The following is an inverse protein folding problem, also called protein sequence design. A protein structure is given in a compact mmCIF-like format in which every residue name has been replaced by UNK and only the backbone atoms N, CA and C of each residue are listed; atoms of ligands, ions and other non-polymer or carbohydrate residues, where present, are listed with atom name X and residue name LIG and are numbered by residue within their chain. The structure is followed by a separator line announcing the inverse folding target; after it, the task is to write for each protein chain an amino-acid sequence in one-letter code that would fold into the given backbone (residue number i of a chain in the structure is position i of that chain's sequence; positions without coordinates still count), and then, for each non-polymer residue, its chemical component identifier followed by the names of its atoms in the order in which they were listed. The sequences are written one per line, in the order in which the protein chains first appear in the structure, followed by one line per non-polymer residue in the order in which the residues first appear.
data_IF_927094746322
#
_entry.id   IF_927094746322
#
_cell.length_a   1.000
_cell.length_b   1.000
_cell.length_c   1.000
_cell.angle_alpha   90.00
_cell.angle_beta   90.00
_cell.angle_gamma   90.00
#
_symmetry.space_group_name_H-M   'P 1'
#
loop_
_entity.id
_entity.type
_entity.pdbx_description
1 polymer ?
#
# COMPACT_ATOMS: atom_id res chain seq x y z
N UNK A 1 1.51 -21.57 -14.95
CA UNK A 1 2.80 -20.58 -14.61
C UNK A 1 2.97 -19.50 -14.96
N UNK A 2 2.99 -18.29 -13.90
CA UNK A 2 3.11 -17.16 -14.80
C UNK A 2 4.54 -16.63 -14.89
N UNK A 3 4.67 -15.84 -16.31
CA UNK A 3 5.91 -15.73 -16.72
C UNK A 3 6.93 -14.64 -15.78
N UNK A 4 7.77 -15.58 -15.42
CA UNK A 4 8.79 -14.55 -14.40
C UNK A 4 9.71 -13.56 -14.54
N UNK A 5 9.40 -13.26 -15.86
CA UNK A 5 9.62 -11.45 -16.53
C UNK A 5 8.46 -10.43 -16.25
N UNK A 6 7.12 -10.94 -15.61
CA UNK A 6 6.16 -10.28 -15.66
C UNK A 6 6.05 -9.30 -14.34
N UNK A 7 6.73 -10.62 -13.26
CA UNK A 7 6.77 -10.46 -11.82
C UNK A 7 8.13 -9.63 -11.29
N UNK A 8 8.72 -9.87 -12.33
CA UNK A 8 10.54 -8.71 -12.00
C UNK A 8 10.06 -7.13 -12.17
N UNK A 9 9.36 -7.33 -13.30
CA UNK A 9 8.61 -5.61 -14.00
C UNK A 9 7.37 -5.59 -13.05
N UNK A 10 6.33 -5.64 -12.27
CA UNK A 10 5.95 -5.24 -11.09
C UNK A 10 6.35 -4.95 -10.28
N UNK A 11 7.66 -5.85 -9.30
CA UNK A 11 8.31 -5.57 -8.65
C UNK A 11 8.85 -4.09 -8.73
N UNK A 12 9.64 -3.98 -9.74
CA UNK A 12 10.49 -2.70 -10.17
C UNK A 12 9.87 -1.84 -10.10
N UNK A 13 8.29 -1.70 -10.46
CA UNK A 13 7.46 -0.48 -10.55
C UNK A 13 6.87 -0.37 -9.23
N UNK A 14 6.74 -1.60 -8.34
CA UNK A 14 5.58 -0.97 -7.27
C UNK A 14 7.66 -0.25 -6.11
N UNK A 15 8.36 -0.53 -6.62
CA UNK A 15 10.31 0.03 -5.99
C UNK A 15 10.33 1.69 -6.50
N UNK A 16 9.88 1.50 -7.65
CA UNK A 16 9.75 2.90 -8.13
C UNK A 16 8.42 3.89 -7.47
N UNK A 17 7.55 3.22 -7.59
CA UNK A 17 6.95 4.20 -6.53
C UNK A 17 6.62 4.21 -5.11
N UNK A 18 6.98 3.31 -4.64
CA UNK A 18 8.08 3.70 -3.07
C UNK A 18 8.72 4.69 -3.22
N UNK A 19 9.59 4.65 -4.02
CA UNK A 19 10.77 5.71 -3.74
C UNK A 19 10.20 6.90 -4.53
N UNK A 20 9.17 6.94 -4.92
CA UNK A 20 8.69 8.29 -5.64
C UNK A 20 7.88 8.98 -4.00
N UNK A 21 7.36 7.99 -3.27
CA UNK A 21 7.10 8.47 -1.58
C UNK A 21 7.88 8.12 -0.95
N UNK A 22 9.26 8.55 -1.10
CA UNK A 22 10.13 9.26 -0.01
C UNK A 22 9.88 10.34 0.92
N UNK A 23 9.60 9.89 1.95
CA UNK A 23 9.14 11.00 3.18
C UNK A 23 7.64 11.17 3.36
N UNK A 24 7.49 10.18 2.85
CA UNK A 24 5.47 10.45 3.23
C UNK A 24 5.41 9.30 4.64
N UNK A 25 4.43 9.33 5.35
CA UNK A 25 4.59 8.27 6.16
C UNK A 25 3.72 7.03 5.49
N UNK A 26 4.06 5.72 6.96
CA UNK A 26 3.66 4.64 6.58
C UNK A 26 1.97 4.35 6.31
N UNK A 27 1.45 4.82 7.12
CA UNK A 27 0.13 5.63 6.97
C UNK A 27 -0.24 5.75 4.83
N UNK A 28 -0.02 6.93 4.79
CA UNK A 28 -0.46 7.41 3.78
C UNK A 28 0.66 6.28 2.66
N UNK A 29 1.52 5.44 2.40
CA UNK A 29 1.56 4.86 1.32
C UNK A 29 1.04 3.79 1.56
N UNK A 30 0.41 3.09 2.65
CA UNK A 30 -0.90 2.07 2.41
C UNK A 30 -1.97 2.58 1.73
N UNK A 31 -2.36 4.00 2.14
CA UNK A 31 -3.55 4.60 1.27
C UNK A 31 -3.55 4.48 0.26
N UNK A 32 -2.21 5.23 -0.19
CA UNK A 32 -1.90 5.13 -1.73
C UNK A 32 -1.43 3.82 -2.61
N UNK A 33 -1.03 2.72 -2.05
CA UNK A 33 -0.94 1.75 -2.84
C UNK A 33 -2.35 0.91 -2.81
N UNK A 34 -3.08 1.06 -1.81
CA UNK A 34 -5.04 0.36 -1.49
C UNK A 34 -5.57 1.19 -2.97
N UNK A 35 -5.35 2.12 -3.14
CA UNK A 35 -6.12 3.13 -4.16
C UNK A 35 -5.09 2.81 -5.61
N UNK A 36 -4.40 2.29 -5.48
CA UNK A 36 -3.52 1.71 -6.67
C UNK A 36 -4.33 -0.08 -6.57
N UNK A 37 -5.06 -0.10 -6.06
CA UNK A 37 -5.69 -1.66 -6.39
C UNK A 37 -4.68 -2.58 -5.50
N UNK A 38 -3.69 -2.54 -4.87
CA UNK A 38 -2.58 -3.67 -3.86
C UNK A 38 -4.00 -3.64 -3.13
N UNK A 39 -3.46 -5.46 -2.84
CA UNK A 39 -4.48 -6.18 -1.94
C UNK A 39 -3.04 -6.06 -0.52
N UNK A 40 -4.19 -6.29 0.52
CA UNK A 40 -3.32 -6.09 1.67
C UNK A 40 -1.98 -7.22 2.47
N UNK A 41 -2.36 -7.85 1.67
CA UNK A 41 -1.17 -8.90 1.31
C UNK A 41 -0.25 -8.56 0.86
N UNK A 42 -0.08 -7.86 -0.75
CA UNK A 42 1.21 -7.02 -1.18
C UNK A 42 1.49 -6.02 -0.59
N UNK A 43 0.30 -5.44 -0.22
CA UNK A 43 1.12 -4.14 0.37
C UNK A 43 2.06 -4.44 1.63
N UNK A 44 1.40 -5.29 2.32
CA UNK A 44 2.37 -5.65 3.54
C UNK A 44 3.45 -6.26 3.56
N UNK A 45 3.39 -7.02 2.26
CA UNK A 45 4.80 -7.60 1.33
C UNK A 45 5.34 -6.17 1.39
N UNK A 46 5.43 -5.28 0.38
CA UNK A 46 6.23 -4.31 -0.45
C UNK A 46 6.48 -3.08 0.76
N UNK A 47 5.43 -3.14 1.79
CA UNK A 47 6.11 -2.27 3.12
C UNK A 47 6.81 -3.43 4.27
N UNK A 48 7.23 -4.74 3.98
CA UNK A 48 8.07 -5.41 5.06
C UNK A 48 7.14 -5.65 6.22
N UNK A 49 6.06 -5.67 6.66
CA UNK A 49 4.56 -5.36 7.70
C UNK A 49 4.08 -6.43 7.52
N UNK A 50 3.05 -6.43 8.34
CA UNK A 50 1.75 -7.48 8.45
C UNK A 50 0.69 -6.86 7.74
N UNK A 51 -0.30 -7.72 7.38
CA UNK A 51 -1.40 -7.20 6.98
C UNK A 51 -2.73 -7.13 7.36
N UNK A 52 -2.46 -7.06 8.80
CA UNK A 52 -3.05 -6.49 10.03
C UNK A 52 -2.95 -4.86 10.44
N UNK A 53 -1.26 -4.15 10.04
CA UNK A 53 -1.16 -3.40 10.33
C UNK A 53 -1.30 -2.58 8.90
N UNK A 54 -1.67 -2.97 8.04
CA UNK A 54 -2.48 -2.16 7.00
C UNK A 54 -3.82 -2.28 7.10
N UNK A 55 -4.26 -3.13 7.85
CA UNK A 55 -5.85 -2.88 7.74
C UNK A 55 -6.57 -1.89 8.62
N UNK A 56 -5.50 -2.18 9.90
CA UNK A 56 -5.51 -0.96 11.07
C UNK A 56 -5.39 0.40 10.06
N UNK A 57 -4.58 0.81 9.33
CA UNK A 57 -3.98 1.85 9.03
C UNK A 57 -5.14 2.70 7.45
N UNK A 58 -5.82 1.33 7.08
CA UNK A 58 -7.26 1.54 6.33
C UNK A 58 -8.35 1.97 7.09
N UNK A 59 -8.77 0.92 8.30
CA UNK A 59 -9.76 1.19 9.08
C UNK A 59 -9.50 2.78 9.73
N UNK A 60 -8.52 3.33 10.05
CA UNK A 60 -8.17 4.54 10.69
C UNK A 60 -8.61 5.67 9.63
N UNK A 61 -8.31 4.98 8.12
CA UNK A 61 -8.01 6.59 7.24
C UNK A 61 -10.00 7.03 7.25
N UNK A 62 -10.54 5.63 6.91
CA UNK A 62 -12.11 5.41 6.35
C UNK A 62 -12.55 5.96 7.91
N UNK A 63 -12.46 6.10 9.29
CA UNK A 63 -12.92 6.62 10.33
C UNK A 63 -12.66 8.16 10.67
N UNK A 64 -11.35 8.61 9.84
CA UNK A 64 -11.05 10.27 9.97
C UNK A 64 -12.16 10.70 8.79
N UNK A 65 -12.43 10.27 7.61
CA UNK A 65 -13.31 10.56 6.83
C UNK A 65 -14.90 10.86 7.64
N UNK A 66 -14.62 10.05 8.29
CA UNK A 66 -16.10 10.32 8.18
C UNK A 66 -16.51 11.04 9.46
N UNK A 67 -15.51 11.09 10.60
CA UNK A 67 -15.74 11.99 11.59
C UNK A 67 -15.61 13.67 10.29
N UNK A 68 -14.87 13.86 9.84
CA UNK A 68 -14.59 15.53 9.56
C UNK A 68 -15.99 15.70 7.97
N UNK A 69 -16.84 14.69 7.76
CA UNK A 69 -18.27 15.12 7.51
C UNK A 69 -19.53 15.03 8.37
N UNK A 70 -19.30 15.25 9.77
CA UNK A 70 -20.29 15.70 10.96
C UNK A 70 -19.80 16.83 11.27
#
# INVERSE_FOLDING_TARGET
MMSTVTDRTERLLAILLLESMKGTSQREKVIRLSLAGFSNVEIADLLQTSSQVVAQHLYESRKKNRRRKK
#
